data_IF_710373114629
#
_entry.id   IF_710373114629
#
_cell.length_a   1.000
_cell.length_b   1.000
_cell.length_c   1.000
_cell.angle_alpha   90.00
_cell.angle_beta   90.00
_cell.angle_gamma   90.00
#
_symmetry.space_group_name_H-M   'P 1'
#
loop_
_entity.id
_entity.type
_entity.pdbx_description
1 polymer ?
#
# COMPACT_ATOMS: atom_id res chain seq x y z
N UNK A 1 27.62 7.09 -10.67
CA UNK A 1 26.57 7.05 -10.49
C UNK A 1 25.94 7.46 -9.63
N UNK A 2 25.34 8.65 -9.81
CA UNK A 2 24.44 8.73 -8.60
C UNK A 2 23.22 7.88 -8.15
N UNK A 3 23.50 7.42 -6.95
CA UNK A 3 22.36 6.83 -6.99
C UNK A 3 21.30 7.15 -6.16
N UNK A 4 19.97 7.49 -7.33
CA UNK A 4 19.03 8.53 -7.03
C UNK A 4 18.35 7.65 -5.60
N UNK A 5 18.26 8.08 -4.55
CA UNK A 5 17.56 7.40 -3.48
C UNK A 5 16.41 8.22 -3.14
N UNK A 6 15.96 9.06 -3.69
CA UNK A 6 14.46 9.83 -4.12
C UNK A 6 13.05 9.03 -4.00
N UNK A 7 13.56 7.95 -4.87
CA UNK A 7 12.36 6.92 -4.76
C UNK A 7 11.99 6.09 -3.24
N UNK A 8 13.50 5.46 -3.07
CA UNK A 8 13.50 5.45 -1.59
C UNK A 8 12.59 6.36 -0.27
N UNK A 9 13.59 7.23 -0.67
CA UNK A 9 12.86 8.39 0.61
C UNK A 9 11.28 8.64 0.57
N UNK A 10 10.49 8.27 -0.92
CA UNK A 10 9.19 8.73 -0.89
C UNK A 10 8.67 7.36 -0.43
N UNK A 11 9.24 6.40 -1.17
CA UNK A 11 8.24 4.91 -0.15
C UNK A 11 8.34 5.07 0.99
N UNK A 12 9.03 5.29 1.71
CA UNK A 12 9.28 5.01 3.42
C UNK A 12 8.39 6.34 4.00
N UNK A 13 8.81 7.57 3.72
CA UNK A 13 7.41 8.55 3.68
C UNK A 13 6.22 8.24 3.63
N UNK A 14 6.05 7.96 2.59
CA UNK A 14 4.54 6.90 1.93
C UNK A 14 3.94 5.87 2.95
N UNK A 15 4.99 5.15 3.41
CA UNK A 15 4.48 4.10 4.47
C UNK A 15 4.38 4.45 6.05
N UNK A 16 5.13 5.51 6.25
CA UNK A 16 5.02 6.56 7.77
C UNK A 16 3.72 6.90 8.01
N UNK A 17 3.57 7.80 6.97
CA UNK A 17 2.28 8.40 6.66
C UNK A 17 1.29 7.48 6.59
N UNK A 18 1.23 6.19 6.06
CA UNK A 18 -0.17 5.16 5.95
C UNK A 18 -0.24 5.05 7.85
N UNK A 19 1.38 4.44 8.12
CA UNK A 19 1.14 3.93 9.96
C UNK A 19 0.55 5.39 10.65
N UNK A 20 0.83 6.46 10.06
CA UNK A 20 0.00 7.81 11.10
C UNK A 20 -1.04 7.24 10.97
N UNK A 21 -1.42 6.96 9.33
CA UNK A 21 -2.94 7.24 9.61
C UNK A 21 -3.82 6.21 10.28
N UNK A 22 -3.50 5.24 10.07
CA UNK A 22 -4.20 3.71 10.63
C UNK A 22 -4.15 3.29 11.99
N UNK A 23 -2.60 4.05 12.59
CA UNK A 23 -2.63 4.26 14.25
C UNK A 23 -3.26 5.16 14.70
N UNK A 24 -3.64 6.36 14.31
CA UNK A 24 -4.21 7.64 14.69
C UNK A 24 -5.75 7.08 15.41
N UNK A 25 -6.11 7.54 16.96
CA UNK A 25 -7.63 6.98 16.94
C UNK A 25 -8.51 7.61 16.18
N UNK A 26 -9.44 6.69 16.63
CA UNK A 26 -11.04 6.92 15.24
C UNK A 26 -11.31 8.08 15.57
N UNK A 27 -11.19 8.75 16.45
CA UNK A 27 -11.80 10.55 16.66
C UNK A 27 -11.17 11.46 15.50
N UNK A 28 -10.33 11.07 15.24
CA UNK A 28 -9.53 11.89 14.10
C UNK A 28 -9.78 11.97 12.87
N UNK A 29 -10.62 10.68 12.30
CA UNK A 29 -10.88 10.30 10.70
C UNK A 29 -11.19 11.77 9.75
N UNK A 30 -10.87 11.76 8.84
CA UNK A 30 -11.52 12.95 8.20
C UNK A 30 -12.88 12.07 7.49
N UNK A 31 -13.67 12.76 7.62
CA UNK A 31 -14.60 12.25 6.88
C UNK A 31 -14.70 11.53 5.72
N UNK A 32 -14.97 10.49 5.31
CA UNK A 32 -14.47 9.62 4.25
C UNK A 32 -15.30 10.41 2.81
N UNK A 33 -14.15 10.40 1.93
CA UNK A 33 -14.07 11.08 0.38
C UNK A 33 -14.89 10.55 -0.62
N UNK A 34 -15.02 9.86 -0.17
CA UNK A 34 -15.79 8.57 -1.27
C UNK A 34 -16.49 7.42 -0.72
N UNK A 35 -15.71 6.26 -0.24
CA UNK A 35 -16.52 5.05 0.55
C UNK A 35 -15.61 4.35 1.20
N UNK A 36 -15.59 3.89 2.37
CA UNK A 36 -14.72 3.60 3.42
C UNK A 36 -13.42 2.43 2.59
N UNK A 37 -14.21 1.58 1.40
CA UNK A 37 -13.46 0.28 0.99
C UNK A 37 -11.98 1.24 0.32
N UNK A 38 -12.83 2.14 -0.75
CA UNK A 38 -12.04 2.46 -1.45
C UNK A 38 -10.86 3.56 -1.32
N UNK A 39 -11.07 4.58 -0.06
CA UNK A 39 -10.03 5.11 0.51
C UNK A 39 -9.09 3.76 1.12
N UNK A 40 -9.78 2.58 1.46
CA UNK A 40 -8.17 1.65 1.98
C UNK A 40 -7.88 0.90 0.88
N UNK A 41 -8.52 0.78 -0.16
CA UNK A 41 -7.92 -0.05 -1.62
C UNK A 41 -6.55 0.81 -2.14
N UNK A 42 -7.23 2.12 -2.30
CA UNK A 42 -6.99 3.35 -2.66
C UNK A 42 -5.02 3.80 -1.78
N UNK A 43 -5.16 3.39 -0.46
CA UNK A 43 -3.72 3.55 0.35
C UNK A 43 -2.74 2.34 0.50
N UNK A 44 -3.58 1.03 0.00
CA UNK A 44 -2.21 0.07 0.21
C UNK A 44 -2.21 -0.03 -1.45
N UNK A 45 -3.02 0.28 -2.48
CA UNK A 45 -2.22 0.78 -3.76
C UNK A 45 -1.05 1.18 -4.10
N UNK A 46 -1.08 2.76 -3.44
CA UNK A 46 -0.39 3.79 -3.37
C UNK A 46 0.90 3.47 -2.42
N UNK A 47 0.92 2.65 -1.45
CA UNK A 47 2.23 2.11 -1.26
C UNK A 47 2.76 0.84 -1.24
N UNK A 48 2.08 -0.07 -1.88
CA UNK A 48 2.31 -0.90 -3.43
C UNK A 48 3.35 -0.53 -4.17
N UNK A 49 2.64 0.23 -4.95
CA UNK A 49 3.11 0.97 -6.28
C UNK A 49 4.50 1.52 -5.20
N UNK A 50 4.82 2.59 -4.66
CA UNK A 50 5.56 3.30 -3.78
C UNK A 50 6.72 2.51 -4.15
N UNK A 51 6.53 1.21 -3.24
CA UNK A 51 7.88 0.27 -2.86
C UNK A 51 7.73 -0.23 -4.20
N UNK A 52 7.08 -0.78 -5.07
CA UNK A 52 7.12 -1.22 -6.15
C UNK A 52 8.60 -0.41 -6.91
N UNK A 53 8.08 0.73 -7.06
CA UNK A 53 8.95 1.85 -7.89
C UNK A 53 10.53 2.43 -7.20
N UNK A 54 10.65 2.15 -5.97
CA UNK A 54 11.45 2.34 -5.29
C UNK A 54 13.01 0.98 -5.03
N UNK A 55 11.92 -0.02 -5.10
CA UNK A 55 12.53 -1.58 -5.16
C UNK A 55 12.23 -2.45 -6.03
N UNK A 56 12.16 -2.55 -7.57
CA UNK A 56 11.83 -3.08 -8.79
C UNK A 56 12.76 -4.22 -8.77
N UNK A 57 13.33 -5.00 -8.17
CA UNK A 57 14.06 -6.07 -7.57
C UNK A 57 12.69 -7.01 -7.10
N UNK A 58 12.56 -6.37 -6.17
CA UNK A 58 11.70 -6.38 -4.65
C UNK A 58 10.08 -6.92 -5.08
N UNK A 59 9.55 -6.92 -5.97
CA UNK A 59 7.64 -6.21 -6.63
C UNK A 59 6.61 -7.90 -5.65
N UNK A 60 7.54 -8.76 -5.96
CA UNK A 60 6.55 -9.75 -5.19
C UNK A 60 6.35 -9.89 -3.96
N UNK A 61 7.52 -9.65 -3.53
CA UNK A 61 7.95 -9.48 -1.86
C UNK A 61 7.01 -8.06 -1.39
N UNK A 62 7.00 -7.30 -2.23
CA UNK A 62 6.17 -6.07 -1.77
C UNK A 62 4.62 -6.54 -2.02
N UNK A 63 4.26 -6.85 -2.64
CA UNK A 63 2.73 -7.10 -2.91
C UNK A 63 2.38 -8.19 -1.86
N UNK A 64 3.09 -9.41 -1.17
CA UNK A 64 2.82 -10.21 -0.41
C UNK A 64 2.85 -10.11 0.62
N UNK A 65 4.34 -9.06 0.77
CA UNK A 65 4.07 -7.68 2.30
C UNK A 65 3.12 -7.35 1.95
N UNK A 66 2.67 -6.11 1.57
CA UNK A 66 1.26 -6.11 1.41
C UNK A 66 0.04 -6.98 1.61
N UNK A 67 0.23 -7.53 0.95
CA UNK A 67 -1.39 -8.44 1.25
C UNK A 67 -1.27 -9.08 3.02
N UNK A 68 0.19 -9.83 3.47
CA UNK A 68 -0.02 -10.05 4.61
C UNK A 68 -0.01 -8.41 5.64
N UNK A 69 0.50 -7.56 5.46
CA UNK A 69 -0.01 -6.29 6.47
C UNK A 69 -1.89 -6.10 6.28
N UNK A 70 -2.22 -6.26 5.20
CA UNK A 70 -3.55 -5.54 5.12
C UNK A 70 -4.48 -6.88 6.03
N UNK A 71 -4.07 -8.31 6.29
CA UNK A 71 -4.97 -9.27 7.11
C UNK A 71 -4.44 -9.02 7.98
N UNK A 72 -2.98 -8.68 8.63
CA UNK A 72 -2.47 -8.27 10.07
C UNK A 72 -3.20 -7.03 10.81
N UNK A 73 -3.59 -6.19 10.08
CA UNK A 73 -4.06 -4.81 10.29
C UNK A 73 -5.74 -5.22 10.61
N UNK A 74 -6.27 -6.27 10.05
CA UNK A 74 -7.64 -6.47 10.04
C UNK A 74 -7.62 -7.57 11.80
N UNK A 75 -6.55 -8.66 11.23
CA UNK A 75 -6.47 -9.45 12.76
C UNK A 75 -6.19 -8.49 14.18
N UNK A 76 -5.56 -7.76 13.70
CA UNK A 76 -4.80 -6.21 15.47
C UNK A 76 -6.38 -5.90 15.90
N UNK A 77 -7.63 -5.55 14.87
CA UNK A 77 -8.60 -5.18 15.24
C UNK A 77 -9.27 -6.33 16.20
N UNK A 78 -9.31 -7.80 16.05
CA UNK A 78 -10.31 -8.63 17.16
C UNK A 78 -9.46 -8.29 18.20
N UNK A 79 -8.41 -7.34 18.71
CA UNK A 79 -8.01 -7.08 20.05
C UNK A 79 -8.68 -5.49 20.39
N UNK A 80 -9.41 -5.28 19.67
CA UNK A 80 -10.76 -4.13 19.75
C UNK A 80 -12.02 -4.12 20.24
N UNK A 81 -12.27 -4.22 21.33
CA UNK A 81 -13.49 -4.50 21.61
C UNK A 81 -14.77 -4.06 21.02
N UNK A 82 -14.74 -3.06 20.52
CA UNK A 82 -15.54 -2.22 20.15
C UNK A 82 -15.69 -2.37 18.10
N UNK A 83 -15.30 -3.33 17.36
CA UNK A 83 -15.06 -3.53 16.13
C UNK A 83 -15.08 -5.07 15.77
N UNK A 84 -16.66 -5.36 15.12
CA UNK A 84 -16.22 -6.43 14.40
C UNK A 84 -15.08 -6.32 13.31
N UNK A 85 -14.18 -7.58 13.03
CA UNK A 85 -13.52 -7.51 11.79
C UNK A 85 -14.35 -7.65 10.59
N UNK A 86 -14.37 -6.89 9.74
CA UNK A 86 -14.56 -7.34 8.51
C UNK A 86 -13.64 -8.29 7.41
N UNK A 87 -13.94 -9.44 7.11
CA UNK A 87 -13.24 -9.91 6.16
C UNK A 87 -13.28 -9.64 4.61
N UNK A 88 -14.16 -8.77 4.09
CA UNK A 88 -14.26 -7.69 3.20
C UNK A 88 -13.09 -6.51 3.03
N UNK A 89 -13.01 -6.02 4.00
CA UNK A 89 -11.64 -4.87 4.92
C UNK A 89 -10.62 -5.25 4.22
N UNK A 90 -10.17 -6.39 4.75
CA UNK A 90 -8.95 -7.22 4.53
C UNK A 90 -8.77 -7.51 3.17
N UNK A 91 -9.81 -8.00 2.36
CA UNK A 91 -9.77 -8.16 1.09
C UNK A 91 -9.63 -6.91 0.19
N UNK A 92 -9.97 -6.01 0.42
CA UNK A 92 -10.49 -4.77 -0.17
C UNK A 92 -8.82 -4.19 -0.41
N UNK A 93 -8.02 -4.45 1.10
CA UNK A 93 -6.53 -3.89 1.02
C UNK A 93 -5.93 -4.69 0.59
N UNK A 94 -6.18 -5.77 0.31
CA UNK A 94 -5.29 -6.73 -0.19
C UNK A 94 -5.24 -6.23 -1.98
N UNK A 95 -6.04 -6.82 -2.12
CA UNK A 95 -6.67 -6.15 -4.31
C UNK A 95 -6.30 -4.70 -4.32
N UNK A 96 -6.11 -3.82 -3.20
CA UNK A 96 -5.84 -2.73 -3.51
C UNK A 96 -3.99 -2.79 -3.77
N UNK A 97 -3.33 -3.09 -2.75
CA UNK A 97 -1.93 -3.70 -2.86
C UNK A 97 -1.32 -4.57 -4.33
N UNK A 98 -2.08 -5.63 -4.51
CA UNK A 98 -1.94 -6.34 -5.66
C UNK A 98 -2.08 -5.39 -6.58
N UNK A 99 -2.90 -4.44 -7.36
CA UNK A 99 -3.60 -3.97 -8.12
C UNK A 99 -1.95 -2.46 -8.57
N UNK A 100 -1.81 -1.56 -7.60
CA UNK A 100 -1.16 -1.14 -7.05
C UNK A 100 0.29 -1.74 -7.64
N UNK A 101 0.90 -2.18 -7.05
CA UNK A 101 1.86 -3.33 -6.89
C UNK A 101 2.55 -3.78 -8.54
N UNK A 102 1.22 -4.55 -9.33
CA UNK A 102 1.42 -4.73 -10.37
C UNK A 102 1.17 -3.47 -11.73
N UNK A 103 0.63 -2.71 -11.16
CA UNK A 103 0.61 -1.33 -12.14
C UNK A 103 2.05 -0.64 -12.35
N UNK A 104 2.58 -0.51 -10.74
CA UNK A 104 3.98 0.05 -10.92
C UNK A 104 5.30 -1.04 -11.52
N UNK A 105 4.97 -2.11 -11.25
CA UNK A 105 5.43 -3.13 -12.54
C UNK A 105 5.26 -2.95 -13.70
N UNK A 106 4.30 -3.33 -14.17
CA UNK A 106 4.24 -2.86 -15.24
C UNK A 106 4.43 -1.55 -16.32
N UNK A 107 4.44 -0.32 -15.79
CA UNK A 107 5.28 0.80 -15.72
C UNK A 107 6.57 0.76 -16.12
N UNK A 108 6.84 0.16 -15.08
CA UNK A 108 8.58 -0.16 -15.02
C UNK A 108 9.25 -0.92 -16.24
N UNK A 109 8.51 -2.03 -16.58
CA UNK A 109 8.61 -2.69 -17.70
C UNK A 109 8.16 -1.84 -19.06
N UNK A 110 7.24 -0.65 -19.09
CA UNK A 110 7.19 -0.26 -20.16
C UNK A 110 7.99 0.90 -20.16
N UNK A 111 9.12 1.15 -19.31
CA UNK A 111 10.04 2.35 -19.10
C UNK A 111 11.04 1.44 -19.82
N UNK A 112 11.33 0.20 -19.04
CA UNK A 112 12.88 -0.66 -20.05
C UNK A 112 12.63 -0.51 -21.03
N UNK A 113 11.21 -1.12 -22.05
CA UNK A 113 11.30 -1.52 -23.24
C UNK A 113 11.92 -0.01 -24.37
N UNK A 114 11.33 1.12 -23.82
CA UNK A 114 11.35 2.49 -24.68
C UNK A 114 12.76 2.79 -24.13
N UNK A 115 13.49 2.65 -23.21
CA UNK A 115 14.61 3.31 -23.08
C UNK A 115 15.99 2.14 -24.26
N UNK A 116 15.72 0.80 -24.83
CA UNK A 116 15.98 0.04 -25.17
C UNK A 116 15.98 -0.20 -26.33
N UNK A 117 15.48 1.11 -26.97
CA UNK A 117 14.62 0.85 -28.84
C UNK A 117 15.47 2.80 -29.00
#
# INVERSE_FOLDING_TARGET
MMTNRLPKYIAWSVLLLIVIVTVCPIGLRPHTLTTVGIDRAAAFAFCSAAFVLAYPRYWLAIIVAGVVAAFGIEALQFLSPTRHPHMTDAVVKAVGAIAGGLAAFSYLQFRTRLTAS
#
